data_IF_764166283127
#
_entry.id   IF_764166283127
#
_cell.length_a   1.000
_cell.length_b   1.000
_cell.length_c   1.000
_cell.angle_alpha   90.00
_cell.angle_beta   90.00
_cell.angle_gamma   90.00
#
_symmetry.space_group_name_H-M   'P 1'
#
loop_
_entity.id
_entity.type
_entity.pdbx_description
1 polymer ?
#
# COMPACT_ATOMS: atom_id res chain seq x y z
N UNK A 1 -9.04 -9.36 -1.98
CA UNK A 1 -8.32 -8.15 -0.85
C UNK A 1 -7.43 -9.10 0.15
N UNK A 2 -8.97 -9.83 0.86
CA UNK A 2 -8.03 -10.40 2.24
C UNK A 2 -7.44 -12.02 1.57
N UNK A 3 -7.52 -12.32 0.87
CA UNK A 3 -7.13 -13.29 0.97
C UNK A 3 -5.14 -12.94 0.50
N UNK A 4 -4.72 -12.08 -0.57
CA UNK A 4 -3.22 -11.57 0.06
C UNK A 4 -2.84 -11.37 1.28
N UNK A 5 -3.69 -10.37 2.11
CA UNK A 5 -3.20 -10.09 3.06
C UNK A 5 -3.34 -10.88 4.58
N UNK A 6 -3.80 -11.98 4.67
CA UNK A 6 -3.86 -13.27 5.12
C UNK A 6 -2.87 -14.16 4.61
N UNK A 7 -2.68 -14.59 3.40
CA UNK A 7 -1.30 -14.91 3.42
C UNK A 7 0.05 -14.42 3.61
N UNK A 8 0.10 -12.96 2.78
CA UNK A 8 1.07 -12.25 3.95
C UNK A 8 1.26 -12.65 5.85
N UNK A 9 0.13 -12.53 6.05
CA UNK A 9 0.28 -12.62 7.66
C UNK A 9 0.80 -13.80 7.66
N UNK A 10 0.55 -15.24 7.56
CA UNK A 10 0.97 -16.56 7.60
C UNK A 10 2.34 -16.77 7.27
N UNK A 11 2.51 -16.00 6.68
CA UNK A 11 4.33 -16.34 5.99
C UNK A 11 5.23 -15.30 7.07
N UNK A 12 4.39 -14.62 7.54
CA UNK A 12 5.21 -13.55 8.30
C UNK A 12 5.31 -14.26 9.50
N UNK A 13 4.35 -14.94 10.15
CA UNK A 13 3.91 -15.75 11.50
C UNK A 13 4.13 -16.92 11.16
N UNK A 14 5.19 -17.35 9.99
CA UNK A 14 5.56 -18.80 10.05
C UNK A 14 5.99 -19.56 11.06
N UNK A 15 6.84 -19.62 11.72
CA UNK A 15 7.84 -19.69 12.83
C UNK A 15 7.38 -19.39 13.93
N UNK A 16 6.01 -18.22 14.23
CA UNK A 16 5.17 -17.95 15.71
C UNK A 16 3.94 -17.53 15.46
N UNK A 17 3.16 -18.02 14.96
CA UNK A 17 1.73 -18.15 14.66
C UNK A 17 0.74 -18.04 15.50
N UNK A 18 1.53 -17.99 16.90
CA UNK A 18 0.53 -17.52 18.07
C UNK A 18 1.25 -16.25 18.47
N UNK A 19 1.79 -15.60 18.04
CA UNK A 19 2.15 -14.34 17.88
C UNK A 19 1.99 -13.72 16.28
N UNK A 20 0.72 -14.25 15.62
CA UNK A 20 0.62 -13.05 14.42
C UNK A 20 0.16 -11.60 14.90
N UNK A 21 -0.69 -11.50 15.43
CA UNK A 21 -0.70 -9.86 16.05
C UNK A 21 0.54 -8.87 16.00
N UNK A 22 1.64 -9.23 16.69
CA UNK A 22 2.47 -8.91 16.73
C UNK A 22 3.36 -8.48 15.27
N UNK A 23 3.30 -9.30 14.21
CA UNK A 23 3.26 -9.04 13.16
C UNK A 23 2.15 -8.34 11.81
N UNK A 24 0.84 -7.95 12.57
CA UNK A 24 0.50 -7.34 12.07
C UNK A 24 0.21 -6.20 11.84
N UNK A 25 0.96 -5.06 12.17
CA UNK A 25 1.06 -4.07 11.51
C UNK A 25 1.97 -3.66 10.68
N UNK A 26 3.44 -4.74 10.46
CA UNK A 26 4.19 -4.77 9.23
C UNK A 26 3.63 -5.25 8.41
N UNK A 27 2.85 -6.28 8.35
CA UNK A 27 2.08 -6.66 7.05
C UNK A 27 1.03 -5.83 6.61
N UNK A 28 0.38 -5.52 7.80
CA UNK A 28 -0.31 -3.79 6.74
C UNK A 28 0.34 -2.77 6.10
N UNK A 29 1.56 -2.79 6.20
CA UNK A 29 2.16 -1.70 5.90
C UNK A 29 2.36 -1.61 4.58
N UNK A 30 3.42 -3.19 4.30
CA UNK A 30 4.21 -3.85 3.04
C UNK A 30 2.67 -4.17 2.54
N UNK A 31 1.41 -4.65 2.63
CA UNK A 31 0.28 -4.71 2.02
C UNK A 31 -0.36 -3.12 1.49
N UNK A 32 0.02 -1.77 2.44
CA UNK A 32 -0.73 -0.90 1.57
C UNK A 32 0.33 0.10 0.87
N UNK A 33 1.60 -0.78 0.75
CA UNK A 33 2.94 -0.07 0.06
C UNK A 33 3.05 -0.53 -0.94
N UNK A 34 2.86 -2.30 -1.48
CA UNK A 34 3.32 -2.62 -2.16
C UNK A 34 1.95 -2.97 -3.37
N UNK A 35 2.64 -2.38 -4.43
CA UNK A 35 1.82 -2.70 -6.05
C UNK A 35 0.82 -3.83 -5.71
N UNK A 36 -0.41 -4.47 -6.24
CA UNK A 36 -1.22 -5.10 -5.59
C UNK A 36 -1.47 -5.62 -7.45
N UNK A 37 -1.62 -6.78 -7.63
CA UNK A 37 -1.39 -7.31 -8.81
C UNK A 37 -2.82 -6.85 -9.86
N UNK A 38 -3.92 -7.15 -8.93
CA UNK A 38 -5.31 -6.78 -9.89
C UNK A 38 -5.25 -5.38 -10.21
N UNK A 39 -4.80 -4.36 -9.42
CA UNK A 39 -5.24 -2.32 -9.81
C UNK A 39 -3.70 -2.18 -10.62
N UNK A 40 -2.66 -2.94 -10.37
CA UNK A 40 -1.42 -2.19 -11.06
C UNK A 40 -0.81 -1.45 -9.94
N UNK A 41 -1.40 -0.75 -9.04
CA UNK A 41 -1.51 0.37 -7.66
C UNK A 41 -1.26 -0.44 -6.75
N UNK A 42 -0.83 0.72 -5.57
CA UNK A 42 -0.52 0.54 -4.10
C UNK A 42 -2.24 0.36 -3.33
N UNK A 43 -2.75 -0.25 -2.44
CA UNK A 43 -3.76 0.14 -2.66
C UNK A 43 -3.93 1.23 -1.44
N UNK A 44 -2.60 2.29 -0.74
CA UNK A 44 -2.51 3.29 -0.28
C UNK A 44 -3.10 4.20 -1.48
N UNK A 45 -2.75 4.10 -2.45
CA UNK A 45 -2.56 5.16 -3.65
C UNK A 45 -4.14 5.03 -4.30
N UNK A 46 -4.94 4.08 -4.30
CA UNK A 46 -5.68 3.54 -5.08
C UNK A 46 -7.01 3.94 -3.58
N UNK A 47 -6.85 4.11 -2.21
CA UNK A 47 -7.55 4.43 -1.38
C UNK A 47 -7.78 5.83 -0.50
N UNK A 48 -6.35 7.02 -0.54
CA UNK A 48 -5.99 7.77 -0.12
C UNK A 48 -5.61 9.11 -1.09
N UNK A 49 -5.25 8.37 -2.67
CA UNK A 49 -4.71 9.14 -3.99
C UNK A 49 -3.06 9.78 -3.13
N UNK A 50 -2.36 9.09 -2.48
CA UNK A 50 -0.94 9.48 -1.93
C UNK A 50 -0.33 7.70 -1.86
N UNK A 51 0.92 7.56 -1.92
CA UNK A 51 1.84 7.07 -1.62
C UNK A 51 1.55 7.40 0.19
N UNK A 52 2.00 6.00 0.86
CA UNK A 52 1.92 6.29 2.34
C UNK A 52 3.68 6.86 2.29
N UNK A 53 4.34 7.70 3.26
CA UNK A 53 5.71 8.29 3.84
C UNK A 53 6.20 6.87 4.65
N UNK A 54 6.93 6.26 4.25
CA UNK A 54 7.61 5.66 4.97
C UNK A 54 8.93 5.69 5.73
N UNK A 55 9.66 5.28 6.75
CA UNK A 55 10.50 5.67 8.20
C UNK A 55 11.58 6.05 6.62
N UNK A 56 11.89 5.13 5.87
CA UNK A 56 12.98 5.40 4.89
C UNK A 56 13.19 6.58 4.03
N UNK A 57 11.54 7.11 3.68
CA UNK A 57 11.51 8.50 3.11
C UNK A 57 11.68 9.03 3.71
N UNK A 58 11.84 9.03 5.13
CA UNK A 58 12.37 10.50 6.17
C UNK A 58 13.43 10.42 6.52
N UNK A 59 14.10 9.59 6.42
CA UNK A 59 15.30 9.04 6.57
C UNK A 59 16.05 9.48 4.82
N UNK A 60 15.88 9.65 4.02
CA UNK A 60 16.22 10.00 2.17
C UNK A 60 15.43 11.16 1.83
N UNK A 61 14.59 11.52 2.41
CA UNK A 61 13.33 12.01 1.22
C UNK A 61 12.36 11.09 0.18
N UNK A 62 11.49 12.20 -0.13
CA UNK A 62 10.70 11.65 -1.79
C UNK A 62 11.03 12.58 -2.32
N UNK A 63 11.41 12.42 -3.61
CA UNK A 63 11.14 13.17 -4.97
C UNK A 63 10.07 13.61 -5.19
N UNK A 64 10.43 15.32 -5.06
CA UNK A 64 9.53 16.07 -4.75
C UNK A 64 7.99 16.00 -6.03
N UNK A 65 8.48 15.23 -6.92
CA UNK A 65 7.21 15.23 -8.12
C UNK A 65 5.58 15.04 -8.00
N UNK A 66 5.57 15.20 -6.32
CA UNK A 66 4.05 15.22 -5.89
C UNK A 66 3.16 16.33 -6.09
N UNK A 67 2.54 16.14 -7.27
CA UNK A 67 1.54 17.25 -8.10
C UNK A 67 0.95 17.06 -7.05
N UNK A 68 0.37 18.34 -6.35
CA UNK A 68 -0.92 18.56 -5.27
C UNK A 68 -2.03 18.20 -6.43
N UNK A 69 -2.70 17.33 -6.61
CA UNK A 69 -3.84 17.09 -7.59
C UNK A 69 -5.02 17.54 -6.75
N UNK A 70 -6.03 17.78 -7.03
CA UNK A 70 -7.71 18.07 -6.76
C UNK A 70 -8.28 16.28 -6.58
N UNK A 71 -8.93 16.73 -5.83
CA UNK A 71 -9.69 15.49 -4.87
C UNK A 71 -10.41 15.27 -6.37
N UNK A 72 -11.27 15.56 -7.40
CA UNK A 72 -11.22 15.18 -8.86
C UNK A 72 -10.60 14.57 -10.19
N UNK A 73 -9.83 15.46 -10.11
CA UNK A 73 -8.51 15.41 -10.83
C UNK A 73 -7.86 13.78 -10.63
N UNK A 74 -7.63 13.41 -9.44
CA UNK A 74 -7.29 12.11 -8.52
C UNK A 74 -7.92 11.01 -9.14
N UNK A 75 -9.06 11.02 -8.95
CA UNK A 75 -10.43 10.42 -9.09
C UNK A 75 -10.61 9.63 -10.57
N UNK A 76 -10.64 11.04 -11.37
CA UNK A 76 -10.57 10.54 -13.13
C UNK A 76 -9.48 9.90 -13.19
N UNK A 77 -7.77 10.34 -12.97
CA UNK A 77 -6.76 9.87 -13.23
C UNK A 77 -6.54 7.99 -12.69
N UNK A 78 -6.89 7.96 -11.61
CA UNK A 78 -7.13 6.56 -11.05
C UNK A 78 -7.89 5.86 -11.92
N UNK A 79 -9.03 6.61 -12.12
CA UNK A 79 -10.44 5.57 -12.91
C UNK A 79 -9.92 4.54 -13.98
N UNK A 80 -8.93 6.23 -14.81
CA UNK A 80 -7.63 5.92 -16.05
C UNK A 80 -7.01 4.34 -15.89
N UNK A 81 -6.81 4.57 -14.64
CA UNK A 81 -5.23 3.40 -14.28
C UNK A 81 -5.93 2.19 -14.18
N UNK A 82 -7.04 2.24 -13.61
CA UNK A 82 -7.78 1.29 -13.03
C UNK A 82 -8.67 0.31 -14.54
N UNK A 83 -8.84 1.27 -15.59
CA UNK A 83 -9.82 0.78 -16.60
C UNK A 83 -8.48 0.02 -18.00
N UNK A 84 -7.36 0.26 -17.38
CA UNK A 84 -6.34 -0.57 -18.36
C UNK A 84 -6.44 -2.09 -18.28
#
# INVERSE_FOLDING_TARGET
MNRTLLDMLAKASIDHPEDWDVYLDRVLLAYRTSVHCTTGATPSRVLFGRELRLPVDLMYGVPTDAQVRSAGEYVQHLRRDLER
#
